data_IF_135122411539
#
_entry.id   IF_135122411539
#
_cell.length_a   1.000
_cell.length_b   1.000
_cell.length_c   1.000
_cell.angle_alpha   90.00
_cell.angle_beta   90.00
_cell.angle_gamma   90.00
#
_symmetry.space_group_name_H-M   'P 1'
#
loop_
_entity.id
_entity.type
_entity.pdbx_description
1 polymer ?
#
# COMPACT_ATOMS: atom_id res chain seq x y z
N UNK A 1 -20.37 1.45 -21.42
CA UNK A 1 -19.02 2.05 -22.08
C UNK A 1 -18.75 3.35 -21.21
N UNK A 2 -17.83 2.94 -20.34
CA UNK A 2 -17.11 3.52 -19.09
C UNK A 2 -15.40 3.82 -19.55
N UNK A 3 -15.51 4.95 -20.20
CA UNK A 3 -14.06 5.59 -20.37
C UNK A 3 -14.02 6.94 -19.68
N UNK A 4 -13.82 6.23 -18.46
CA UNK A 4 -13.03 7.39 -17.14
C UNK A 4 -11.96 6.26 -16.65
N UNK A 5 -10.98 7.67 -17.13
CA UNK A 5 -9.36 7.02 -16.42
C UNK A 5 -9.47 7.16 -15.14
N UNK A 6 -9.53 5.83 -14.20
CA UNK A 6 -9.79 5.47 -12.78
C UNK A 6 -8.42 6.15 -12.56
N UNK A 7 -7.75 7.10 -11.76
CA UNK A 7 -6.98 6.84 -11.35
C UNK A 7 -6.98 6.42 -9.77
N UNK A 8 -6.36 5.10 -9.70
CA UNK A 8 -6.34 4.39 -9.04
C UNK A 8 -4.86 4.49 -7.54
N UNK A 9 -5.04 5.22 -6.04
CA UNK A 9 -4.43 5.42 -5.21
C UNK A 9 -3.60 4.31 -4.75
N UNK A 10 -2.46 3.81 -5.04
CA UNK A 10 -1.63 2.67 -4.14
C UNK A 10 -1.63 3.58 -3.38
N UNK A 11 -1.34 3.07 -1.59
CA UNK A 11 0.06 3.55 -1.23
C UNK A 11 0.53 2.11 0.45
N UNK A 12 1.34 1.95 0.21
CA UNK A 12 2.09 0.77 1.22
C UNK A 12 1.88 1.52 2.77
N UNK A 13 2.22 2.67 2.98
CA UNK A 13 2.51 3.12 4.42
C UNK A 13 1.56 3.29 5.75
N UNK A 14 0.40 2.05 5.72
CA UNK A 14 0.08 1.49 6.62
C UNK A 14 -1.15 0.96 6.21
N UNK A 15 -1.12 -0.40 5.50
CA UNK A 15 -1.86 -1.40 5.86
C UNK A 15 -1.11 -2.22 6.44
N UNK A 16 -1.86 -2.09 7.83
CA UNK A 16 -1.79 -3.17 8.59
C UNK A 16 -1.62 -4.32 8.51
N UNK A 17 0.06 -4.30 9.23
CA UNK A 17 0.50 -5.79 9.46
C UNK A 17 -0.25 -6.57 9.80
N UNK A 18 -1.24 -7.63 9.66
CA UNK A 18 -2.72 -8.13 10.01
C UNK A 18 -1.25 -8.80 11.36
N UNK A 19 -1.54 -8.25 12.66
CA UNK A 19 -1.02 -8.93 12.97
C UNK A 19 -1.31 -10.51 13.06
N UNK A 20 -0.06 -11.74 13.42
CA UNK A 20 -0.32 -13.16 13.80
C UNK A 20 -0.15 -13.34 15.35
N UNK A 21 -0.75 -14.07 16.41
CA UNK A 21 -0.25 -14.46 17.59
C UNK A 21 0.71 -15.86 17.49
N UNK A 22 1.95 -15.43 17.75
CA UNK A 22 2.47 -16.70 17.88
C UNK A 22 2.86 -17.57 16.73
N UNK A 23 3.59 -17.26 15.62
CA UNK A 23 4.10 -18.11 14.43
C UNK A 23 5.18 -17.85 14.26
N UNK A 24 5.70 -18.94 15.67
CA UNK A 24 6.97 -18.92 16.18
C UNK A 24 8.39 -20.02 15.07
N UNK A 25 7.56 -20.76 14.25
CA UNK A 25 8.32 -21.49 13.02
C UNK A 25 7.33 -20.67 11.61
N UNK A 26 7.90 -19.81 11.65
CA UNK A 26 7.55 -18.53 10.69
C UNK A 26 8.10 -17.79 10.15
N UNK A 27 9.71 -17.19 10.55
CA UNK A 27 10.12 -16.37 10.39
C UNK A 27 10.09 -15.12 9.29
N UNK A 28 9.92 -16.03 8.38
CA UNK A 28 9.22 -14.56 6.92
C UNK A 28 8.06 -13.97 7.41
N UNK A 29 7.05 -14.00 8.04
CA UNK A 29 6.21 -13.40 8.22
C UNK A 29 6.45 -12.25 9.21
N UNK A 30 7.95 -12.12 10.37
CA UNK A 30 8.40 -11.08 10.87
C UNK A 30 8.62 -9.79 9.89
N UNK A 31 8.04 -8.73 10.63
CA UNK A 31 8.45 -7.65 9.73
C UNK A 31 9.29 -6.60 10.29
N UNK A 32 10.35 -6.08 9.70
CA UNK A 32 12.05 -5.57 10.17
C UNK A 32 11.34 -4.19 10.70
N UNK A 33 10.60 -3.79 9.93
CA UNK A 33 9.92 -2.31 9.55
C UNK A 33 8.69 -2.30 10.74
N UNK A 34 8.02 -3.18 11.45
CA UNK A 34 6.84 -3.04 12.55
C UNK A 34 7.21 -3.55 13.64
N UNK A 35 8.59 -4.16 13.48
CA UNK A 35 8.94 -5.27 14.85
C UNK A 35 7.36 -6.14 15.60
N UNK A 36 7.11 -6.61 14.87
CA UNK A 36 6.36 -7.61 15.01
C UNK A 36 5.95 -8.44 13.81
N UNK A 37 4.99 -10.09 13.57
CA UNK A 37 5.06 -10.60 12.90
C UNK A 37 3.48 -10.69 12.37
N UNK A 38 3.35 -10.74 11.08
CA UNK A 38 2.24 -10.45 10.52
C UNK A 38 2.38 -10.85 8.60
N UNK A 39 1.29 -10.55 7.93
CA UNK A 39 0.68 -10.23 6.75
C UNK A 39 0.76 -9.16 6.16
N UNK A 40 1.31 -8.63 5.28
CA UNK A 40 1.37 -7.50 4.32
C UNK A 40 0.04 -7.76 3.41
N UNK A 41 -0.52 -6.69 3.56
CA UNK A 41 -1.79 -6.70 2.67
C UNK A 41 -1.50 -5.22 1.69
N UNK A 42 -1.68 -5.38 0.43
CA UNK A 42 -1.37 -4.32 -0.15
C UNK A 42 -3.07 -3.78 -1.17
N UNK A 43 -3.16 -2.65 -0.80
CA UNK A 43 -4.49 -1.56 -0.77
C UNK A 43 -4.64 -0.46 -1.90
N UNK A 44 -6.09 -0.86 -3.04
CA UNK A 44 -5.83 0.29 -3.78
C UNK A 44 -7.21 0.95 -3.75
N UNK A 45 -7.35 2.50 -3.79
CA UNK A 45 -9.18 2.99 -3.73
C UNK A 45 -9.00 4.23 -5.07
N UNK A 46 -10.24 4.04 -5.16
CA UNK A 46 -10.01 5.32 -6.73
C UNK A 46 -10.19 6.69 -6.10
N UNK A 47 -10.40 7.48 -6.69
CA UNK A 47 -10.27 8.88 -6.60
C UNK A 47 -11.23 9.56 -5.54
N UNK A 48 -12.97 8.42 -5.77
CA UNK A 48 -14.09 9.24 -4.65
C UNK A 48 -13.30 8.22 -3.42
N UNK A 49 -12.62 7.45 -3.17
CA UNK A 49 -12.70 7.03 -1.95
C UNK A 49 -12.99 5.79 -1.84
N UNK A 50 -13.41 4.42 -2.67
CA UNK A 50 -14.06 3.38 -3.01
C UNK A 50 -12.78 2.16 -2.96
N UNK A 51 -12.84 1.69 -2.14
CA UNK A 51 -11.87 0.53 -2.15
C UNK A 51 -11.77 0.00 -3.42
N UNK A 52 -11.10 -0.12 -4.77
CA UNK A 52 -10.50 -0.81 -5.88
C UNK A 52 -10.36 -2.17 -5.92
N UNK A 53 -9.42 -2.32 -4.68
CA UNK A 53 -8.43 -3.60 -4.92
C UNK A 53 -7.63 -4.11 -3.35
N UNK A 54 -7.79 -5.19 -3.63
CA UNK A 54 -6.62 -5.94 -2.17
C UNK A 54 -6.05 -7.37 -2.58
N UNK A 55 -5.11 -6.78 -2.42
CA UNK A 55 -3.65 -7.93 -2.97
C UNK A 55 -4.21 -8.94 -1.77
N UNK A 56 -3.90 -10.21 -2.24
CA UNK A 56 -4.11 -11.34 -1.00
C UNK A 56 -2.90 -11.37 -0.10
N UNK A 57 -2.78 -12.26 0.85
CA UNK A 57 -2.06 -11.82 1.82
C UNK A 57 -0.51 -12.04 1.54
N UNK A 58 0.28 -11.30 1.91
CA UNK A 58 2.05 -11.35 1.89
C UNK A 58 2.70 -11.63 2.95
N UNK A 59 3.90 -12.30 2.75
CA UNK A 59 4.64 -12.29 4.03
C UNK A 59 5.15 -10.96 4.40
N UNK A 60 5.28 -10.80 6.24
CA UNK A 60 5.02 -9.13 6.56
C UNK A 60 6.90 -8.69 6.09
N UNK A 61 7.69 -9.73 5.95
CA UNK A 61 9.20 -9.32 5.51
C UNK A 61 9.30 -8.78 4.31
N UNK A 62 8.15 -8.58 3.68
CA UNK A 62 8.35 -8.69 1.98
C UNK A 62 8.05 -6.93 2.15
N UNK A 63 9.38 -6.13 1.19
CA UNK A 63 9.02 -4.71 1.30
C UNK A 63 8.02 -4.88 0.26
N UNK A 64 7.72 -3.20 0.54
CA UNK A 64 6.46 -2.91 0.11
C UNK A 64 6.27 -2.77 -1.76
N UNK A 65 7.50 -2.07 -2.33
CA UNK A 65 7.88 -2.60 -3.41
C UNK A 65 7.60 -3.15 -4.56
N UNK A 66 8.84 -4.57 -3.65
CA UNK A 66 8.08 -5.77 -4.05
C UNK A 66 7.22 -6.67 -3.50
N UNK A 67 6.29 -6.24 -2.99
CA UNK A 67 4.71 -6.85 -2.56
C UNK A 67 3.84 -6.51 -3.99
N UNK A 68 3.83 -4.98 -4.22
CA UNK A 68 3.25 -4.72 -5.08
C UNK A 68 3.42 -5.46 -6.55
N UNK A 69 4.61 -5.28 -6.78
CA UNK A 69 5.18 -6.76 -7.78
C UNK A 69 4.50 -8.23 -7.95
N UNK A 70 4.72 -8.50 -6.93
CA UNK A 70 4.23 -10.10 -6.66
C UNK A 70 2.96 -10.17 -6.18
N UNK A 71 1.84 -9.51 -5.58
CA UNK A 71 1.01 -9.08 -5.75
C UNK A 71 0.01 -9.23 -7.14
N UNK A 72 0.29 -8.96 -8.28
CA UNK A 72 -0.24 -8.81 -9.42
C UNK A 72 -1.00 -7.56 -9.50
N UNK A 73 -0.96 -6.16 -8.83
CA UNK A 73 -1.35 -5.54 -9.05
C UNK A 73 -1.25 -4.82 -10.72
N UNK A 74 0.14 -4.73 -10.81
CA UNK A 74 0.48 -3.47 -11.71
C UNK A 74 -0.12 -4.22 -13.32
N UNK A 75 -0.44 -5.82 -13.19
CA UNK A 75 -1.14 -6.03 -14.55
C UNK A 75 -2.46 -6.29 -14.15
N UNK A 76 -3.19 -6.55 -12.67
CA UNK A 76 -4.57 -6.41 -12.75
C UNK A 76 -5.16 -5.12 -13.27
N UNK A 77 -4.50 -3.74 -13.39
CA UNK A 77 -4.73 -2.85 -13.09
C UNK A 77 -4.21 -1.96 -14.87
N UNK A 78 -3.60 -2.65 -15.58
CA UNK A 78 -2.85 -2.37 -16.68
C UNK A 78 -3.64 -1.49 -17.66
N UNK A 79 -3.29 0.13 -17.67
CA UNK A 79 -3.77 0.62 -18.52
C UNK A 79 -4.43 1.82 -17.40
N UNK A 80 -4.10 2.00 -16.86
CA UNK A 80 -4.50 3.17 -15.62
C UNK A 80 -3.16 3.79 -15.61
N UNK A 81 -3.39 5.66 -14.37
CA UNK A 81 -2.28 6.13 -13.84
C UNK A 81 -2.60 5.54 -12.24
N UNK A 82 -1.57 5.26 -11.76
CA UNK A 82 -1.61 4.59 -10.15
C UNK A 82 -0.89 6.43 -9.73
N UNK A 83 -1.45 6.41 -8.70
CA UNK A 83 -0.68 7.22 -7.27
C UNK A 83 0.12 6.45 -6.47
N UNK A 84 0.88 6.20 -5.96
CA UNK A 84 1.91 5.62 -4.60
C UNK A 84 2.35 6.52 -4.28
N UNK A 85 3.50 6.04 -2.83
CA UNK A 85 3.92 6.78 -2.39
C UNK A 85 5.69 6.83 -2.50
N UNK A 86 6.12 7.18 -2.42
CA UNK A 86 8.23 7.49 -2.22
C UNK A 86 8.67 6.00 -2.29
N UNK A 87 8.24 4.72 -1.26
CA UNK A 87 8.59 3.48 -1.51
C UNK A 87 8.42 2.76 -3.07
N UNK A 88 7.23 3.70 -4.03
CA UNK A 88 7.12 3.04 -5.29
C UNK A 88 7.95 3.69 -6.51
N UNK A 89 8.79 4.31 -6.13
CA UNK A 89 9.86 5.15 -6.98
C UNK A 89 10.10 3.97 -8.17
N UNK A 90 10.20 4.14 -9.65
CA UNK A 90 10.59 3.39 -10.61
C UNK A 90 9.65 2.17 -10.68
N UNK A 91 8.14 2.18 -10.13
CA UNK A 91 7.04 1.01 -10.82
C UNK A 91 6.44 1.51 -11.61
N UNK A 92 6.50 2.69 -12.17
CA UNK A 92 5.49 3.34 -13.07
C UNK A 92 3.88 4.13 -12.41
N UNK A 93 4.57 4.33 -11.24
CA UNK A 93 3.63 5.64 -10.69
C UNK A 93 3.81 6.39 -10.34
N UNK A 94 3.05 7.80 -10.25
CA UNK A 94 3.07 9.19 -10.26
C UNK A 94 3.45 9.01 -8.64
N UNK A 95 4.36 9.37 -8.16
CA UNK A 95 5.09 9.08 -6.88
C UNK A 95 5.71 10.90 -6.52
N UNK A 96 5.40 11.28 -4.90
CA UNK A 96 6.16 12.35 -4.38
C UNK A 96 7.70 12.49 -5.10
N UNK A 97 8.16 13.48 -5.62
CA UNK A 97 9.18 14.05 -5.85
C UNK A 97 10.41 13.77 -4.47
N UNK A 98 11.16 13.40 -4.61
CA UNK A 98 12.50 13.37 -3.39
C UNK A 98 13.07 14.53 -3.85
N UNK A 99 13.31 15.06 -2.04
CA UNK A 99 14.44 16.10 -1.81
C UNK A 99 15.61 15.67 -2.63
N UNK A 100 16.28 16.63 -3.74
CA UNK A 100 17.92 16.35 -4.24
C UNK A 100 19.32 16.09 -2.74
N UNK A 101 19.80 15.50 -2.68
CA UNK A 101 20.80 15.24 -1.88
C UNK A 101 21.50 16.84 -1.50
N UNK A 102 21.57 17.64 -2.81
CA UNK A 102 22.12 18.85 -3.11
C UNK A 102 21.45 19.67 -3.84
N UNK A 103 20.34 20.55 -2.61
CA UNK A 103 19.45 21.33 -3.40
C UNK A 103 17.76 21.47 -2.42
N UNK A 104 17.41 22.16 -3.44
CA UNK A 104 15.78 22.25 -2.87
C UNK A 104 14.99 21.50 -4.06
N UNK A 105 13.45 21.57 -3.72
CA UNK A 105 12.85 21.26 -4.39
C UNK A 105 12.26 22.19 -5.45
N UNK A 106 11.54 22.25 -6.67
CA UNK A 106 11.50 23.02 -7.45
C UNK A 106 9.65 23.54 -6.86
N UNK A 107 9.19 24.77 -7.48
CA UNK A 107 8.39 24.76 -7.27
C UNK A 107 7.13 24.44 -7.68
N UNK A 108 7.37 23.56 -9.08
CA UNK A 108 6.41 22.57 -9.53
C UNK A 108 6.12 21.38 -8.72
N UNK A 109 7.72 21.36 -8.23
CA UNK A 109 7.34 19.62 -7.53
C UNK A 109 6.76 19.62 -5.51
N UNK A 110 7.16 21.15 -5.75
CA UNK A 110 6.19 21.39 -4.43
C UNK A 110 4.73 21.28 -4.65
N UNK A 111 4.51 22.22 -5.65
CA UNK A 111 2.68 21.87 -5.61
C UNK A 111 2.09 20.40 -6.08
N UNK A 112 3.11 19.73 -7.04
CA UNK A 112 2.69 18.12 -7.39
C UNK A 112 2.61 17.71 -5.99
N UNK A 113 4.06 17.59 -5.21
CA UNK A 113 4.05 16.61 -3.95
C UNK A 113 2.40 16.78 -2.94
N UNK A 114 2.40 18.40 -3.01
CA UNK A 114 0.88 18.79 -2.40
C UNK A 114 -0.23 18.19 -3.20
N UNK A 115 -0.38 18.40 -4.14
CA UNK A 115 -1.51 17.30 -5.05
C UNK A 115 -1.60 15.54 -5.00
N UNK A 116 -0.68 15.12 -4.60
CA UNK A 116 0.05 14.08 -4.59
C UNK A 116 -0.70 13.50 -2.69
N UNK A 117 -0.41 14.40 -1.90
CA UNK A 117 -0.64 14.36 -0.34
C UNK A 117 -1.71 14.56 0.25
N UNK A 118 -2.67 15.16 -0.86
CA UNK A 118 -4.04 15.55 -0.79
C UNK A 118 -4.78 14.38 -1.07
N UNK A 119 -4.49 13.65 -2.75
CA UNK A 119 -5.03 12.57 -3.08
C UNK A 119 -5.04 11.05 -2.17
N UNK A 120 -3.55 10.94 -1.40
CA UNK A 120 -3.08 10.16 -0.31
C UNK A 120 -4.10 10.13 0.77
N UNK A 121 -4.71 11.01 1.42
CA UNK A 121 -5.46 11.16 2.41
C UNK A 121 -6.83 10.30 1.89
N UNK A 122 -6.80 10.12 0.65
CA UNK A 122 -8.31 9.54 0.48
C UNK A 122 -8.18 7.87 0.82
N UNK A 123 -6.79 7.22 0.59
CA UNK A 123 -6.44 5.94 0.58
C UNK A 123 -6.08 5.86 2.26
N UNK A 124 -5.77 6.58 3.00
CA UNK A 124 -5.70 6.43 4.46
C UNK A 124 -6.75 6.30 5.20
N UNK A 125 -7.68 7.38 4.39
CA UNK A 125 -9.57 6.98 4.69
C UNK A 125 -9.69 5.70 5.10
N UNK A 126 -9.37 4.95 3.54
CA UNK A 126 -9.98 3.70 3.43
C UNK A 126 -9.58 2.58 4.03
N UNK A 127 -8.31 2.81 4.23
CA UNK A 127 -7.18 1.80 5.30
C UNK A 127 -7.82 2.24 6.89
N UNK A 128 -8.22 3.20 7.41
CA UNK A 128 -8.60 3.39 8.33
C UNK A 128 -10.19 2.99 8.90
N UNK A 129 -11.32 2.78 7.34
CA UNK A 129 -11.85 1.88 7.61
C UNK A 129 -11.90 0.55 7.72
N UNK A 130 -11.24 0.09 6.60
CA UNK A 130 -10.87 -1.49 6.74
C UNK A 130 -10.05 -1.72 8.39
N UNK A 131 -9.51 -1.38 8.64
CA UNK A 131 -8.86 -1.06 9.89
C UNK A 131 -10.02 -1.40 11.07
N UNK A 132 -11.22 -1.12 11.02
CA UNK A 132 -12.60 -0.79 11.99
C UNK A 132 -12.76 -2.55 12.09
N UNK A 133 -12.49 -3.39 10.67
CA UNK A 133 -12.91 -5.03 11.17
C UNK A 133 -12.30 -5.54 11.75
N UNK A 134 -12.79 -6.07 13.10
CA UNK A 134 -12.34 -6.96 13.88
C UNK A 134 -11.07 -7.62 13.26
N UNK A 135 -11.06 -8.76 12.16
CA UNK A 135 -10.34 -9.19 11.96
C UNK A 135 -8.94 -8.38 11.55
N UNK A 136 -8.59 -7.22 11.03
CA UNK A 136 -7.41 -6.62 10.81
C UNK A 136 -6.85 -6.21 11.82
N UNK A 137 -7.43 -5.95 12.95
CA UNK A 137 -6.87 -4.96 14.15
C UNK A 137 -6.71 -5.68 15.44
N UNK A 138 -7.20 -6.98 15.36
CA UNK A 138 -6.62 -8.10 16.22
C UNK A 138 -5.71 -8.91 16.02
N UNK A 139 -5.11 -9.98 16.56
CA UNK A 139 -4.42 -10.97 15.93
C UNK A 139 -4.99 -12.33 15.88
N UNK A 140 -4.49 -12.48 14.75
CA UNK A 140 -5.03 -13.64 13.39
C UNK A 140 -4.95 -15.00 14.28
N UNK A 141 -5.53 -15.37 15.02
CA UNK A 141 -5.03 -16.78 15.52
C UNK A 141 -5.21 -18.13 14.50
N UNK A 142 -5.70 -18.05 13.38
CA UNK A 142 -5.51 -19.40 12.56
C UNK A 142 -4.67 -19.88 12.21
N UNK A 143 -4.03 -21.13 11.93
CA UNK A 143 -3.06 -21.38 10.95
C UNK A 143 -2.57 -20.31 9.61
N UNK A 144 -1.80 -20.46 9.45
CA UNK A 144 -1.21 -19.84 8.16
C UNK A 144 -1.85 -20.25 6.76
N UNK A 145 -2.00 -21.11 6.46
CA UNK A 145 -2.60 -22.55 5.78
C UNK A 145 -3.95 -21.79 5.40
N UNK A 146 -4.84 -21.32 6.39
CA UNK A 146 -6.03 -21.08 6.09
C UNK A 146 -6.46 -19.23 5.63
N UNK A 147 -4.99 -18.52 5.53
CA UNK A 147 -5.59 -17.37 4.84
C UNK A 147 -5.35 -17.92 3.32
#
# INVERSE_FOLDING_TARGET
MWGTSTLTVSTSSTVPLVSCWSWHDRPELYSGKHHTTGVNLQVACTLAGHLAWISPPLPGSVHDAKAIKESGFLTTLNGQSHIGDKGYIGLGMITPAKKPAHGELTDTDRRNNTTINRVRYLIERVIANLKTWRVLHTDYRRPYSSL
#
